data_IF_321216591156
#
_entry.id   IF_321216591156
#
_cell.length_a   1.000
_cell.length_b   1.000
_cell.length_c   1.000
_cell.angle_alpha   90.00
_cell.angle_beta   90.00
_cell.angle_gamma   90.00
#
_symmetry.space_group_name_H-M   'P 1'
#
loop_
_entity.id
_entity.type
_entity.pdbx_description
1 polymer ?
#
# COMPACT_ATOMS: atom_id res chain seq x y z
N UNK A 1 -26.56 6.73 -25.62
CA UNK A 1 -25.30 7.33 -25.11
C UNK A 1 -24.08 6.20 -25.38
N UNK A 2 -22.88 7.01 -25.72
CA UNK A 2 -21.92 5.66 -26.23
C UNK A 2 -20.93 5.33 -24.84
N UNK A 3 -20.61 4.00 -25.29
CA UNK A 3 -19.86 3.30 -24.63
C UNK A 3 -18.67 4.40 -23.58
N UNK A 4 -17.77 4.94 -24.37
CA UNK A 4 -17.29 5.75 -23.71
C UNK A 4 -17.53 6.44 -22.88
N UNK A 5 -18.84 7.34 -22.81
CA UNK A 5 -19.50 8.03 -22.01
C UNK A 5 -20.01 7.29 -20.62
N UNK A 6 -20.12 5.88 -21.02
CA UNK A 6 -20.33 5.63 -19.93
C UNK A 6 -19.21 4.98 -19.03
N UNK A 7 -18.03 4.39 -19.65
CA UNK A 7 -16.75 4.41 -19.21
C UNK A 7 -16.08 5.82 -18.56
N UNK A 8 -16.37 7.12 -18.73
CA UNK A 8 -16.01 7.69 -18.51
C UNK A 8 -16.85 8.68 -16.97
N UNK A 9 -18.45 8.13 -16.92
CA UNK A 9 -19.02 8.44 -16.22
C UNK A 9 -19.08 7.67 -14.77
N UNK A 10 -18.64 6.05 -14.82
CA UNK A 10 -17.97 5.04 -14.09
C UNK A 10 -16.91 5.05 -13.55
N UNK A 11 -15.81 5.82 -14.04
CA UNK A 11 -14.43 5.91 -13.36
C UNK A 11 -14.21 7.52 -12.28
N UNK A 12 -15.32 8.16 -13.08
CA UNK A 12 -15.83 9.01 -12.36
C UNK A 12 -16.60 8.93 -11.09
N UNK A 13 -17.36 7.96 -10.70
CA UNK A 13 -18.20 7.47 -9.42
C UNK A 13 -17.32 6.50 -8.55
N UNK A 14 -16.49 6.30 -9.34
CA UNK A 14 -15.76 5.48 -9.07
C UNK A 14 -14.53 6.48 -7.92
N UNK A 15 -14.00 7.46 -8.17
CA UNK A 15 -13.57 8.12 -7.74
C UNK A 15 -14.30 9.24 -6.86
N UNK A 16 -14.95 9.25 -6.56
CA UNK A 16 -16.38 10.09 -5.81
C UNK A 16 -16.99 8.97 -4.87
N UNK A 17 -16.58 8.02 -5.01
CA UNK A 17 -16.51 6.68 -3.64
C UNK A 17 -15.19 6.40 -2.99
N UNK A 18 -13.68 7.23 -3.60
CA UNK A 18 -13.11 6.93 -2.68
C UNK A 18 -12.04 5.74 -3.18
N UNK A 19 -11.99 4.62 -4.44
CA UNK A 19 -11.94 3.76 -4.57
C UNK A 19 -11.11 4.21 -5.88
N UNK A 20 -9.48 3.56 -5.18
CA UNK A 20 -8.02 3.75 -6.09
C UNK A 20 -8.32 2.89 -7.10
N UNK A 21 -7.89 3.46 -8.53
CA UNK A 21 -7.62 2.99 -9.53
C UNK A 21 -5.85 2.43 -9.82
N UNK A 22 -5.35 1.71 -9.97
CA UNK A 22 -3.80 1.03 -9.97
C UNK A 22 -2.86 2.22 -9.92
N UNK A 23 -3.38 3.08 -10.95
CA UNK A 23 -2.20 4.57 -11.13
C UNK A 23 -2.55 5.20 -10.03
N UNK A 24 -3.51 5.30 -9.31
CA UNK A 24 -3.93 6.14 -8.37
C UNK A 24 -3.18 5.87 -6.91
N UNK A 25 -3.13 4.05 -6.73
CA UNK A 25 -2.69 3.45 -5.31
C UNK A 25 -1.65 3.71 -5.46
N UNK A 26 -0.34 3.05 -6.59
CA UNK A 26 0.77 3.81 -6.68
C UNK A 26 1.08 5.23 -6.22
N UNK A 27 0.59 6.27 -7.34
CA UNK A 27 0.87 7.46 -7.06
C UNK A 27 0.78 7.32 -5.93
N UNK A 28 0.16 7.24 -4.80
CA UNK A 28 0.02 7.41 -3.09
C UNK A 28 1.03 6.53 -2.33
N UNK A 29 1.17 4.85 -2.73
CA UNK A 29 2.24 4.17 -2.67
C UNK A 29 3.26 5.23 -2.42
N UNK A 30 3.75 5.48 -3.70
CA UNK A 30 5.28 6.85 -3.94
C UNK A 30 5.21 8.18 -2.92
N UNK A 31 4.02 8.42 -2.20
CA UNK A 31 4.22 9.48 -1.39
C UNK A 31 4.68 8.91 -0.07
N UNK A 32 4.17 7.83 0.37
CA UNK A 32 4.68 7.01 1.21
C UNK A 32 6.52 6.61 1.52
N UNK A 33 6.67 6.40 0.05
CA UNK A 33 8.19 6.28 -0.57
C UNK A 33 8.71 7.54 0.13
N UNK A 34 8.22 8.67 -0.72
CA UNK A 34 8.98 9.94 -0.50
C UNK A 34 9.17 10.09 0.81
N UNK A 35 8.16 10.34 1.44
CA UNK A 35 8.67 10.29 3.34
C UNK A 35 9.32 9.56 3.70
N UNK A 36 9.81 8.12 3.67
CA UNK A 36 10.62 7.30 4.22
C UNK A 36 12.36 7.78 3.41
N UNK A 37 12.15 7.83 2.16
CA UNK A 37 13.69 8.78 1.65
C UNK A 37 13.65 9.35 2.17
N UNK A 38 12.73 10.59 2.57
CA UNK A 38 13.67 11.90 3.55
C UNK A 38 14.19 11.51 4.49
N UNK A 39 13.16 10.87 5.37
CA UNK A 39 13.63 10.08 6.53
C UNK A 39 14.94 9.75 6.62
N UNK A 40 15.16 8.44 5.73
CA UNK A 40 16.63 7.77 5.62
C UNK A 40 17.75 8.77 5.29
N UNK A 41 17.71 9.84 5.07
CA UNK A 41 18.65 10.76 5.44
C UNK A 41 18.95 10.95 6.50
N UNK A 42 18.25 10.64 7.40
CA UNK A 42 18.77 11.33 8.86
C UNK A 42 18.45 10.00 9.69
N UNK A 43 17.97 9.23 9.65
CA UNK A 43 18.18 7.72 10.25
C UNK A 43 18.77 6.93 9.46
N UNK A 44 19.13 5.23 10.22
CA UNK A 44 19.88 4.26 10.32
C UNK A 44 18.67 3.70 9.08
N UNK A 45 19.10 3.24 7.73
CA UNK A 45 18.03 2.48 7.01
C UNK A 45 17.64 1.06 7.78
N UNK A 46 18.63 0.69 8.64
CA UNK A 46 17.76 -0.49 9.22
C UNK A 46 16.78 -0.34 10.27
N UNK A 47 17.09 1.18 11.17
CA UNK A 47 15.71 1.00 11.71
C UNK A 47 14.78 1.54 11.15
N UNK A 48 14.53 2.68 9.93
CA UNK A 48 14.04 3.23 9.48
C UNK A 48 13.16 2.34 9.01
N UNK A 49 13.02 0.97 8.83
CA UNK A 49 12.59 -0.12 7.68
C UNK A 49 11.43 -0.76 8.84
N UNK A 50 12.25 -0.70 10.58
CA UNK A 50 10.89 -1.48 11.47
C UNK A 50 10.16 -0.05 11.83
N UNK A 51 10.30 0.51 11.63
CA UNK A 51 9.89 1.76 11.82
C UNK A 51 8.53 1.90 10.84
N UNK A 52 8.61 1.61 10.21
CA UNK A 52 7.98 1.34 8.99
C UNK A 52 6.76 0.50 8.58
N UNK A 53 7.29 -0.80 9.38
CA UNK A 53 6.69 -1.95 9.46
C UNK A 53 5.81 -1.80 10.29
N UNK A 54 6.37 -1.37 11.71
CA UNK A 54 5.47 -1.01 12.97
C UNK A 54 4.17 0.22 12.76
N UNK A 55 4.45 1.35 11.95
CA UNK A 55 3.38 2.01 11.28
C UNK A 55 2.25 1.50 10.69
N UNK A 56 3.22 0.48 9.62
CA UNK A 56 1.64 0.00 8.58
C UNK A 56 0.94 -1.22 9.37
N UNK A 57 2.02 -2.07 10.86
CA UNK A 57 0.81 -2.79 11.43
C UNK A 57 -0.10 -2.00 12.26
N UNK A 58 -0.02 -0.63 12.59
CA UNK A 58 -0.78 0.09 13.29
C UNK A 58 -1.65 0.79 12.48
N UNK A 59 -1.42 1.27 11.08
CA UNK A 59 -2.63 1.19 9.91
C UNK A 59 -3.67 0.23 10.08
N UNK A 60 -2.96 -0.68 9.45
CA UNK A 60 -3.82 -1.90 9.44
C UNK A 60 -4.57 -2.58 10.26
N UNK A 61 -4.57 -2.71 11.67
CA UNK A 61 -4.96 -2.40 12.91
C UNK A 61 -6.49 -1.71 13.21
N UNK A 62 -6.16 -0.41 12.85
CA UNK A 62 -7.35 0.39 12.88
C UNK A 62 -7.89 0.45 11.30
N UNK A 63 -7.97 -0.26 10.21
CA UNK A 63 -9.11 -0.49 9.07
C UNK A 63 -9.52 -1.51 9.56
N UNK A 64 -8.62 -2.20 10.12
CA UNK A 64 -9.46 -4.50 10.72
C UNK A 64 -10.54 -3.73 11.71
N UNK A 65 -10.02 -3.16 12.91
CA UNK A 65 -10.88 -2.94 13.79
C UNK A 65 -12.07 -1.83 13.99
N UNK A 66 -12.20 -0.67 12.88
CA UNK A 66 -12.46 0.39 13.74
C UNK A 66 -13.29 0.90 12.25
N UNK A 67 -12.79 0.59 10.94
CA UNK A 67 -13.22 0.92 9.31
C UNK A 67 -14.28 -0.42 9.00
N UNK A 68 -13.32 -1.52 9.31
CA UNK A 68 -13.85 -2.55 8.47
C UNK A 68 -14.77 -3.73 9.60
N UNK A 69 -14.48 -3.52 10.69
CA UNK A 69 -15.08 -3.99 12.08
C UNK A 69 -15.12 -5.62 12.10
N UNK A 70 -13.93 -6.21 11.46
CA UNK A 70 -13.55 -7.40 11.31
C UNK A 70 -13.67 -7.95 12.36
N UNK A 71 -14.77 -9.43 12.44
CA UNK A 71 -15.03 -10.25 13.96
C UNK A 71 -14.02 -11.01 14.14
N UNK A 72 -13.25 -11.42 13.04
CA UNK A 72 -11.86 -12.59 13.64
C UNK A 72 -10.51 -11.92 12.90
N UNK A 73 -10.09 -10.91 14.13
CA UNK A 73 -8.75 -10.56 13.37
C UNK A 73 -7.85 -11.18 13.08
N UNK A 74 -7.64 -12.34 13.57
CA UNK A 74 -6.51 -13.66 13.54
C UNK A 74 -6.31 -14.07 11.57
N UNK A 75 -7.93 -14.11 11.38
CA UNK A 75 -7.93 -14.44 9.52
C UNK A 75 -7.64 -13.27 8.98
N UNK A 76 -7.79 -11.84 9.64
CA UNK A 76 -7.33 -10.71 9.11
C UNK A 76 -5.72 -10.91 8.77
N UNK A 77 -5.15 -10.69 10.02
CA UNK A 77 -3.71 -10.95 10.15
C UNK A 77 -3.03 -11.90 9.36
N UNK A 78 -3.61 -13.04 9.26
CA UNK A 78 -2.82 -13.95 8.39
C UNK A 78 -3.29 -13.42 6.97
N UNK A 79 -3.86 -12.82 6.37
CA UNK A 79 -4.13 -12.36 5.28
C UNK A 79 -3.39 -11.39 4.82
N UNK A 80 -3.05 -10.26 5.88
CA UNK A 80 -2.05 -9.39 5.79
C UNK A 80 -0.68 -9.81 5.17
N UNK A 81 -0.31 -10.90 6.54
CA UNK A 81 1.04 -11.83 6.27
C UNK A 81 1.29 -12.23 5.11
N UNK A 82 0.45 -13.04 4.77
CA UNK A 82 0.90 -13.71 3.35
C UNK A 82 0.81 -12.45 2.32
N UNK A 83 0.19 -11.10 1.98
CA UNK A 83 0.58 -10.27 1.24
C UNK A 83 1.45 -9.49 1.31
N UNK A 84 1.98 -9.32 2.18
CA UNK A 84 3.32 -8.61 2.54
C UNK A 84 3.97 -9.42 2.43
N UNK A 85 4.65 -10.89 2.27
CA UNK A 85 5.30 -11.76 2.15
C UNK A 85 5.49 -12.04 0.60
N UNK A 86 4.00 -11.94 0.07
CA UNK A 86 4.13 -11.71 -1.81
C UNK A 86 4.75 -10.97 -2.29
N UNK A 87 4.39 -9.71 -1.75
CA UNK A 87 4.58 -8.23 -2.48
C UNK A 87 6.27 -8.18 -2.04
N UNK A 88 6.86 -8.71 -0.92
CA UNK A 88 8.26 -8.69 -0.28
C UNK A 88 9.02 -9.50 -1.28
N UNK A 89 8.29 -10.50 -1.61
CA UNK A 89 9.21 -11.34 -2.68
C UNK A 89 9.40 -10.82 -3.60
N UNK A 90 8.49 -10.54 -4.63
CA UNK A 90 8.70 -10.07 -5.88
C UNK A 90 9.20 -8.93 -5.87
N UNK A 91 9.27 -7.52 -4.62
CA UNK A 91 10.62 -6.56 -4.76
C UNK A 91 11.62 -7.56 -4.63
N UNK A 92 12.47 -8.07 -3.85
CA UNK A 92 13.24 -8.79 -4.21
C UNK A 92 13.75 -9.43 -4.83
N UNK A 93 12.99 -10.07 -5.82
CA UNK A 93 12.98 -10.57 -7.03
C UNK A 93 12.73 -9.30 -8.41
N UNK A 94 12.93 -8.25 -8.06
CA UNK A 94 12.88 -7.29 -9.19
C UNK A 94 14.14 -6.31 -9.34
N UNK A 95 15.31 -7.13 -10.23
CA UNK A 95 16.44 -6.45 -10.84
C UNK A 95 16.68 -5.16 -10.38
N UNK A 96 15.19 -4.28 -10.60
CA UNK A 96 15.90 -2.65 -10.27
C UNK A 96 16.39 -2.69 -8.44
N UNK A 97 16.19 -3.54 -8.14
CA UNK A 97 17.40 -3.11 -6.52
C UNK A 97 18.63 -3.78 -6.43
N UNK A 98 19.46 -4.16 -7.60
CA UNK A 98 20.68 -4.84 -8.05
C UNK A 98 21.52 -2.46 -8.14
N UNK A 99 22.75 -2.92 -7.45
CA UNK A 99 23.69 -1.79 -7.20
C UNK A 99 23.65 -1.46 -8.74
N UNK A 100 23.47 -2.04 -10.00
CA UNK A 100 24.00 -1.68 -11.57
C UNK A 100 22.90 -1.35 -12.09
N UNK A 101 21.47 -1.54 -11.63
CA UNK A 101 20.14 -1.15 -12.28
C UNK A 101 19.61 -0.23 -12.40
#
# INVERSE_FOLDING_TARGET
>A
MSLDDQNRKARRAARTQGQLDTAAFLKVADRFIDVANRENQKIQATELHMAFLFATARCNAHVAKNIMQVDKHEDFVNQMVEKYREMLRQHLADGGLDPDG
#
